data_IF_336790160948
#
_entry.id   IF_336790160948
#
_cell.length_a   1.000
_cell.length_b   1.000
_cell.length_c   1.000
_cell.angle_alpha   90.00
_cell.angle_beta   90.00
_cell.angle_gamma   90.00
#
_symmetry.space_group_name_H-M   'P 1'
#
loop_
_entity.id
_entity.type
_entity.pdbx_description
1 polymer ?
#
# COMPACT_ATOMS: atom_id res chain seq x y z
N UNK A 1 8.69 15.87 -2.66
CA UNK A 1 8.88 14.77 -3.17
C UNK A 1 7.88 14.85 -4.56
N UNK A 2 7.91 15.92 -6.08
CA UNK A 2 7.29 15.40 -6.64
C UNK A 2 7.05 14.43 -7.62
N UNK A 3 6.71 12.73 -7.90
CA UNK A 3 7.07 11.69 -8.77
C UNK A 3 6.05 12.22 -9.32
N UNK A 4 6.24 12.43 -10.88
CA UNK A 4 5.28 13.08 -12.18
C UNK A 4 4.72 11.77 -12.58
N UNK A 5 4.17 10.90 -11.81
CA UNK A 5 2.76 10.13 -12.66
C UNK A 5 1.82 10.55 -13.56
N UNK A 6 1.97 10.08 -14.67
CA UNK A 6 1.17 10.32 -15.83
C UNK A 6 -0.14 9.98 -15.11
N UNK A 7 -1.72 9.92 -15.76
CA UNK A 7 -2.72 10.07 -14.93
C UNK A 7 -2.99 9.05 -13.73
N UNK A 8 -3.41 8.77 -12.86
CA UNK A 8 -3.67 7.58 -11.46
C UNK A 8 -3.35 6.10 -11.66
N UNK A 9 -3.54 5.48 -13.39
CA UNK A 9 -3.34 4.74 -13.99
C UNK A 9 -2.02 4.22 -14.75
N UNK A 10 -1.03 4.88 -14.78
CA UNK A 10 -0.04 5.10 -15.34
C UNK A 10 1.28 3.99 -15.27
N UNK A 11 0.64 2.93 -15.75
CA UNK A 11 1.99 1.78 -16.09
C UNK A 11 3.13 2.42 -16.48
N UNK A 12 4.55 2.60 -15.65
CA UNK A 12 5.46 2.87 -16.28
C UNK A 12 6.33 1.33 -16.52
N UNK A 13 6.42 1.63 -17.91
CA UNK A 13 7.37 0.24 -18.68
C UNK A 13 6.78 -1.09 -18.70
N UNK A 14 4.86 -0.93 -18.40
CA UNK A 14 3.88 -1.94 -18.49
C UNK A 14 3.81 -2.30 -16.86
N UNK A 15 4.58 -1.92 -15.65
CA UNK A 15 4.42 -1.67 -14.27
C UNK A 15 3.43 -0.72 -13.55
N UNK A 16 1.92 -1.05 -12.77
CA UNK A 16 1.54 -0.47 -12.08
C UNK A 16 1.93 0.18 -11.23
N UNK A 17 1.59 1.62 -10.23
CA UNK A 17 2.21 1.57 -9.21
C UNK A 17 0.87 2.72 -8.45
N UNK A 18 0.13 1.94 -7.24
CA UNK A 18 -1.15 2.21 -6.50
C UNK A 18 -0.63 2.83 -5.23
N UNK A 19 -0.52 4.13 -4.90
CA UNK A 19 -0.65 5.04 -3.98
C UNK A 19 -1.99 4.78 -2.99
N UNK A 20 -2.11 4.17 -1.62
CA UNK A 20 -3.32 4.15 -0.75
C UNK A 20 -2.91 4.77 0.56
N UNK A 21 -3.78 6.35 1.25
CA UNK A 21 -3.38 7.12 2.28
C UNK A 21 -4.51 6.21 2.87
N UNK A 22 -4.67 5.57 3.89
CA UNK A 22 -5.72 4.39 4.79
C UNK A 22 -6.63 4.46 4.26
N UNK A 23 -6.88 3.73 3.34
CA UNK A 23 -8.00 3.02 2.33
C UNK A 23 -8.75 2.33 2.94
N UNK A 24 -8.97 1.90 4.61
CA UNK A 24 -9.82 1.06 5.21
C UNK A 24 -10.42 1.76 6.54
N UNK A 25 -9.51 3.29 7.14
CA UNK A 25 -10.07 3.81 7.97
C UNK A 25 -11.45 3.79 8.06
N UNK A 26 -12.47 3.76 7.46
CA UNK A 26 -13.63 3.92 7.45
C UNK A 26 -14.97 2.56 6.96
N UNK A 27 -14.39 1.71 7.11
CA UNK A 27 -14.97 0.49 6.66
C UNK A 27 -15.26 -0.34 7.90
N UNK A 28 -16.26 -1.00 8.24
CA UNK A 28 -16.38 -2.26 8.93
C UNK A 28 -15.47 -3.33 8.51
N UNK A 29 -15.53 -4.24 9.64
CA UNK A 29 -14.02 -5.21 9.58
C UNK A 29 -14.27 -6.44 8.23
N UNK A 30 -15.17 -6.73 7.39
CA UNK A 30 -15.46 -7.50 6.20
C UNK A 30 -14.68 -6.61 5.39
N UNK A 31 -15.59 -5.31 5.06
CA UNK A 31 -15.18 -4.44 4.38
C UNK A 31 -13.59 -4.20 4.03
N UNK A 32 -12.74 -3.83 5.18
CA UNK A 32 -11.88 -3.47 5.51
C UNK A 32 -10.89 -4.70 4.94
N UNK A 33 -11.24 -6.11 5.31
CA UNK A 33 -10.39 -7.63 4.51
C UNK A 33 -10.42 -7.98 3.47
N UNK A 34 -11.50 -7.27 2.51
CA UNK A 34 -11.99 -7.57 1.51
C UNK A 34 -11.12 -6.23 0.41
N UNK A 35 -10.72 -5.24 0.76
CA UNK A 35 -9.98 -3.99 0.45
C UNK A 35 -8.65 -4.74 0.86
N UNK A 36 -8.24 -5.17 1.82
CA UNK A 36 -6.35 -5.31 1.89
C UNK A 36 -6.29 -6.88 0.68
N UNK A 37 -6.54 -7.55 1.11
CA UNK A 37 -7.32 -8.89 -0.19
C UNK A 37 -7.01 -8.20 -1.37
N UNK A 38 -7.61 -7.30 -1.90
CA UNK A 38 -7.70 -6.60 -3.08
C UNK A 38 -6.44 -6.38 -3.63
N UNK A 39 -5.57 -5.12 -2.37
CA UNK A 39 -4.74 -5.01 -2.33
C UNK A 39 -3.21 -5.83 -2.55
N UNK A 40 -3.55 -6.59 -2.29
CA UNK A 40 -2.67 -7.74 -1.98
C UNK A 40 -2.80 -8.40 -3.86
N UNK A 41 -3.72 -8.90 -4.04
CA UNK A 41 -3.96 -9.52 -5.34
C UNK A 41 -3.44 -8.62 -6.25
N UNK A 42 -3.49 -6.93 -6.16
CA UNK A 42 -2.91 -5.95 -6.95
C UNK A 42 -1.23 -6.47 -7.14
N UNK A 43 -1.07 -6.43 -5.63
CA UNK A 43 0.32 -6.94 -5.50
C UNK A 43 1.23 -7.93 -5.98
N UNK A 44 0.62 -9.02 -6.09
CA UNK A 44 1.15 -10.51 -5.92
C UNK A 44 0.60 -11.10 -7.31
N UNK A 45 -0.27 -10.60 -7.93
CA UNK A 45 -1.34 -11.16 -9.28
C UNK A 45 -1.09 -10.72 -10.54
N UNK A 46 -0.83 -9.31 -10.45
CA UNK A 46 -1.29 -8.52 -11.67
C UNK A 46 -0.35 -7.25 -11.71
N UNK A 47 1.03 -7.58 -11.28
CA UNK A 47 2.55 -6.87 -11.65
C UNK A 47 2.22 -5.20 -10.95
N UNK A 48 1.85 -5.00 -9.81
CA UNK A 48 1.53 -3.96 -9.30
C UNK A 48 2.72 -3.56 -8.16
N UNK A 49 3.14 -2.46 -7.92
CA UNK A 49 3.65 -1.56 -6.59
C UNK A 49 2.06 -1.28 -6.02
N UNK A 50 2.44 -1.90 -4.86
CA UNK A 50 1.23 -1.30 -3.62
C UNK A 50 1.61 -0.41 -2.87
N UNK A 51 1.30 0.48 -2.25
CA UNK A 51 1.81 1.73 -1.34
C UNK A 51 1.15 1.91 -0.20
N UNK A 52 0.72 1.32 0.52
CA UNK A 52 -0.24 1.33 1.68
C UNK A 52 0.43 2.59 3.09
N UNK A 53 -0.31 3.71 3.16
CA UNK A 53 0.18 4.44 4.25
C UNK A 53 -1.11 4.06 5.36
N UNK A 54 -0.95 3.01 6.84
CA UNK A 54 -1.86 2.65 7.47
C UNK A 54 -1.26 2.61 8.92
N UNK A 55 -2.48 3.23 9.58
CA UNK A 55 -2.51 2.64 11.55
C UNK A 55 -3.05 1.31 11.85
N UNK A 56 -3.39 0.59 10.66
CA UNK A 56 -3.50 -0.54 11.25
C UNK A 56 -2.52 -1.47 11.23
N UNK A 57 -2.42 -2.08 12.35
CA UNK A 57 -1.22 -3.40 12.40
C UNK A 57 -1.20 -4.40 11.51
N UNK A 58 -2.87 -5.11 11.62
CA UNK A 58 -2.89 -5.90 10.76
C UNK A 58 -2.54 -6.34 9.38
N UNK A 59 -3.14 -4.77 8.80
CA UNK A 59 -2.50 -4.52 7.08
C UNK A 59 -1.21 -4.52 7.00
N UNK A 60 -0.88 -3.78 8.04
CA UNK A 60 0.95 -3.64 8.33
C UNK A 60 1.60 -4.94 7.99
N UNK A 61 0.97 -5.92 8.68
CA UNK A 61 1.73 -7.32 8.93
C UNK A 61 1.23 -8.21 8.09
N UNK A 62 0.25 -7.74 7.14
CA UNK A 62 0.28 -8.48 5.65
C UNK A 62 0.99 -8.06 4.27
N UNK A 63 1.74 -7.11 4.53
CA UNK A 63 2.66 -6.08 3.63
C UNK A 63 4.27 -6.90 3.32
N UNK A 64 4.72 -7.10 2.30
CA UNK A 64 6.22 -7.69 2.12
C UNK A 64 7.31 -6.75 2.90
N UNK A 65 6.83 -5.54 3.00
CA UNK A 65 7.95 -4.64 3.27
C UNK A 65 7.36 -4.01 4.39
N UNK A 66 7.60 -3.83 5.68
CA UNK A 66 6.85 -2.68 6.42
C UNK A 66 7.84 -1.51 6.88
N UNK A 67 7.34 -0.62 6.92
CA UNK A 67 8.02 0.70 7.12
C UNK A 67 7.55 1.53 8.21
N UNK A 68 8.36 1.81 9.17
CA UNK A 68 7.52 2.27 10.43
C UNK A 68 8.47 3.77 10.46
N UNK A 69 7.76 4.76 10.27
CA UNK A 69 7.77 6.64 10.50
C UNK A 69 7.73 7.17 11.33
N UNK A 70 8.11 8.39 12.14
CA UNK A 70 7.79 9.16 13.16
C UNK A 70 8.76 10.54 12.95
N UNK A 71 7.68 11.46 13.32
CA UNK A 71 8.01 13.24 13.42
C UNK A 71 9.16 13.16 12.02
N UNK A 72 8.78 12.21 10.99
CA UNK A 72 8.87 12.78 9.48
C UNK A 72 10.44 11.90 8.93
N UNK A 73 10.69 11.16 10.05
CA UNK A 73 11.60 9.94 10.07
C UNK A 73 11.70 8.71 9.96
N UNK A 74 12.12 7.99 9.03
CA UNK A 74 12.09 6.83 9.16
C UNK A 74 12.67 5.93 10.03
N UNK A 75 12.25 5.63 10.94
CA UNK A 75 12.27 4.18 11.98
C UNK A 75 12.98 3.12 11.92
N UNK A 76 12.10 2.33 10.78
CA UNK A 76 12.79 0.74 10.66
C UNK A 76 12.21 0.16 9.32
N UNK A 77 12.57 -0.14 8.60
CA UNK A 77 12.30 -1.26 7.38
C UNK A 77 12.45 -2.74 7.42
N UNK A 78 11.09 -3.45 7.33
CA UNK A 78 11.36 -4.92 8.03
C UNK A 78 10.96 -5.26 6.68
N UNK A 79 11.29 -6.47 6.07
CA UNK A 79 10.77 -6.97 5.40
C UNK A 79 10.60 -8.63 5.67
N UNK A 80 9.22 -9.29 5.04
CA UNK A 80 8.89 -10.19 5.58
C UNK A 80 9.01 -11.67 4.43
#
# INVERSE_FOLDING_TARGET
MYIPLKPLFSRHKGIGVQFTDEPTGNLDSENEEHIVQLLLKLAHEMDYVVIVVTHNPMVASSADVKMTMKDGRLLSIKKQ
#
